data_IF_330734146085
#
_entry.id   IF_330734146085
#
_cell.length_a   1.000
_cell.length_b   1.000
_cell.length_c   1.000
_cell.angle_alpha   90.00
_cell.angle_beta   90.00
_cell.angle_gamma   90.00
#
_symmetry.space_group_name_H-M   'P 1'
#
loop_
_entity.id
_entity.type
_entity.pdbx_description
1 polymer ?
#
# COMPACT_ATOMS: atom_id res chain seq x y z
N UNK A 1 -15.28 -0.60 -39.48
CA UNK A 1 -14.08 0.47 -38.80
C UNK A 1 -13.80 1.75 -39.91
N UNK A 2 -14.60 3.12 -39.78
CA UNK A 2 -14.07 4.27 -39.91
C UNK A 2 -12.96 4.58 -39.72
N UNK A 3 -11.24 4.67 -40.28
CA UNK A 3 -10.05 5.04 -39.45
C UNK A 3 -10.20 6.65 -39.57
N UNK A 4 -9.99 7.49 -38.81
CA UNK A 4 -9.80 9.10 -38.97
C UNK A 4 -8.45 8.71 -39.66
N UNK A 5 -8.84 10.10 -40.67
CA UNK A 5 -7.82 10.59 -41.71
C UNK A 5 -6.51 11.38 -40.23
N UNK A 6 -5.39 11.15 -40.86
CA UNK A 6 -4.23 11.53 -39.89
C UNK A 6 -4.30 12.77 -39.49
N UNK A 7 -4.86 14.29 -40.13
CA UNK A 7 -4.84 15.15 -40.23
C UNK A 7 -5.89 15.45 -38.83
N UNK A 8 -6.71 15.31 -38.40
CA UNK A 8 -8.07 15.16 -37.79
C UNK A 8 -7.41 14.53 -36.39
N UNK A 9 -6.86 13.56 -36.63
CA UNK A 9 -5.91 12.78 -35.28
C UNK A 9 -5.28 13.89 -34.51
N UNK A 10 -4.30 14.71 -35.35
CA UNK A 10 -3.18 15.88 -35.04
C UNK A 10 -4.17 17.14 -34.40
N UNK A 11 -5.57 17.16 -34.68
CA UNK A 11 -6.06 18.09 -34.07
C UNK A 11 -6.58 17.98 -32.77
N UNK A 12 -7.08 16.40 -32.52
CA UNK A 12 -7.29 16.18 -31.42
C UNK A 12 -6.15 16.34 -30.67
N UNK A 13 -4.90 15.71 -30.62
CA UNK A 13 -3.70 15.65 -29.79
C UNK A 13 -3.73 17.01 -29.61
N UNK A 14 -3.95 17.93 -30.29
CA UNK A 14 -3.42 19.15 -29.65
C UNK A 14 -4.08 19.89 -28.94
N UNK A 15 -5.58 19.18 -29.16
CA UNK A 15 -6.66 20.14 -27.78
C UNK A 15 -6.29 19.20 -26.84
N UNK A 16 -5.84 17.99 -26.99
CA UNK A 16 -5.89 17.22 -25.35
C UNK A 16 -4.29 17.89 -24.90
N UNK A 17 -3.19 17.85 -25.55
CA UNK A 17 -1.97 18.72 -25.21
C UNK A 17 -2.22 19.93 -24.52
N UNK A 18 -3.00 20.69 -24.97
CA UNK A 18 -3.74 22.01 -23.88
C UNK A 18 -4.03 21.94 -22.61
N UNK A 19 -4.98 20.23 -22.61
CA UNK A 19 -5.39 20.01 -20.97
C UNK A 19 -4.29 19.59 -20.13
N UNK A 20 -3.28 19.30 -20.24
CA UNK A 20 -2.12 19.56 -19.67
C UNK A 20 -1.92 17.80 -18.85
N UNK A 21 -1.89 17.09 -18.81
CA UNK A 21 -1.65 15.91 -18.56
C UNK A 21 -0.60 15.65 -18.08
N UNK A 22 -0.13 15.05 -16.72
CA UNK A 22 1.13 15.34 -16.09
C UNK A 22 1.52 13.56 -16.53
N UNK A 23 0.83 12.77 -16.60
CA UNK A 23 1.38 10.91 -16.66
C UNK A 23 0.75 10.72 -19.02
N UNK A 24 1.98 10.81 -19.28
CA UNK A 24 1.92 10.42 -20.38
C UNK A 24 1.29 9.07 -20.66
N UNK A 25 1.51 7.97 -19.98
CA UNK A 25 0.54 6.54 -20.56
C UNK A 25 -0.58 6.77 -20.16
N UNK A 26 -1.28 7.38 -19.79
CA UNK A 26 -2.52 7.71 -19.27
C UNK A 26 -2.87 8.75 -20.77
N UNK A 27 -2.06 9.43 -20.72
CA UNK A 27 -2.41 10.46 -21.96
C UNK A 27 -2.91 9.58 -23.61
N UNK A 28 -2.13 8.90 -23.66
CA UNK A 28 -2.04 7.93 -24.69
C UNK A 28 -3.83 6.93 -25.14
N UNK A 29 -3.53 6.65 -23.87
CA UNK A 29 -4.86 5.45 -23.52
C UNK A 29 -5.98 5.91 -23.87
N UNK A 30 -5.87 7.28 -23.53
CA UNK A 30 -7.42 8.32 -23.27
C UNK A 30 -7.21 8.61 -24.36
N UNK A 31 -6.28 9.36 -25.34
CA UNK A 31 -6.42 9.51 -26.69
C UNK A 31 -7.04 8.59 -27.81
N UNK A 32 -6.26 7.31 -27.12
CA UNK A 32 -7.20 6.08 -28.06
C UNK A 32 -8.81 5.78 -27.88
N UNK A 33 -9.07 5.94 -26.47
CA UNK A 33 -10.69 5.95 -26.14
C UNK A 33 -11.25 7.24 -26.95
N UNK A 34 -10.85 8.66 -26.85
CA UNK A 34 -10.86 9.43 -27.30
C UNK A 34 -11.91 9.37 -29.46
N UNK A 35 -10.38 8.73 -29.50
CA UNK A 35 -10.22 8.87 -30.94
C UNK A 35 -11.85 7.58 -31.50
N UNK A 36 -11.24 6.47 -30.68
CA UNK A 36 -12.71 5.37 -30.58
C UNK A 36 -13.95 5.72 -30.74
N UNK A 37 -14.38 6.77 -29.64
CA UNK A 37 -15.75 7.30 -29.94
C UNK A 37 -16.28 8.17 -31.06
N UNK A 38 -14.99 8.92 -31.13
CA UNK A 38 -15.07 10.15 -32.69
C UNK A 38 -15.42 9.36 -33.51
N UNK A 39 -15.01 7.57 -33.88
CA UNK A 39 -15.17 6.98 -34.96
C UNK A 39 -16.37 6.56 -34.98
N UNK A 40 -17.06 5.81 -33.90
CA UNK A 40 -18.31 5.37 -33.77
C UNK A 40 -19.12 5.80 -33.90
N UNK A 41 -19.02 7.38 -33.72
CA UNK A 41 -19.96 8.96 -33.70
C UNK A 41 -20.28 8.90 -35.35
N UNK A 42 -19.16 8.89 -36.22
CA UNK A 42 -19.07 9.09 -37.03
C UNK A 42 -19.65 7.93 -38.28
N UNK A 43 -19.61 6.82 -38.03
CA UNK A 43 -20.09 5.79 -38.56
C UNK A 43 -21.75 5.59 -38.34
N UNK A 44 -22.05 6.76 -37.86
CA UNK A 44 -23.58 6.64 -37.58
C UNK A 44 -24.18 7.95 -37.97
N UNK A 45 -23.26 8.15 -38.69
CA UNK A 45 -23.41 9.25 -39.72
C UNK A 45 -23.67 11.29 -39.31
N UNK A 46 -22.85 11.36 -38.42
CA UNK A 46 -22.83 12.48 -37.33
C UNK A 46 -21.42 13.13 -38.41
N UNK A 47 -21.43 14.09 -38.42
CA UNK A 47 -20.26 15.47 -39.04
C UNK A 47 -19.26 15.20 -38.17
N UNK A 48 -18.41 15.17 -38.29
CA UNK A 48 -16.68 15.47 -37.38
C UNK A 48 -16.47 16.32 -36.29
N UNK A 49 -17.13 17.91 -36.67
CA UNK A 49 -17.05 18.32 -35.86
C UNK A 49 -18.11 18.64 -35.05
N UNK A 50 -19.40 18.16 -35.18
CA UNK A 50 -20.53 17.98 -34.54
C UNK A 50 -19.94 16.71 -33.11
N UNK A 51 -19.36 15.38 -33.52
CA UNK A 51 -19.06 14.29 -33.31
C UNK A 51 -17.88 14.79 -32.21
N UNK A 52 -16.88 15.60 -32.53
CA UNK A 52 -15.77 15.88 -31.98
C UNK A 52 -16.32 16.44 -30.19
N UNK A 53 -17.25 17.71 -30.91
CA UNK A 53 -17.90 18.69 -29.53
C UNK A 53 -18.78 17.83 -28.41
N UNK A 54 -19.71 16.89 -29.45
CA UNK A 54 -20.14 16.13 -28.25
C UNK A 54 -19.38 15.47 -27.72
N UNK A 55 -17.99 14.68 -28.04
CA UNK A 55 -17.31 13.58 -27.29
C UNK A 55 -16.25 14.07 -26.24
N UNK A 56 -16.12 15.31 -26.66
CA UNK A 56 -15.09 17.02 -25.67
C UNK A 56 -16.33 16.88 -24.44
N UNK A 57 -17.56 17.38 -25.08
CA UNK A 57 -18.35 17.78 -23.61
C UNK A 57 -19.16 16.90 -22.82
N UNK A 58 -19.05 15.84 -22.81
CA UNK A 58 -19.35 14.12 -22.39
C UNK A 58 -18.25 13.88 -21.76
N UNK A 59 -17.05 13.91 -22.55
CA UNK A 59 -15.83 13.53 -21.80
C UNK A 59 -15.11 14.64 -20.31
N UNK A 60 -15.88 15.45 -20.38
CA UNK A 60 -15.87 16.86 -19.24
C UNK A 60 -14.52 16.80 -18.82
N UNK A 61 -13.56 17.72 -19.31
CA UNK A 61 -11.87 17.84 -18.99
C UNK A 61 -11.91 17.25 -17.47
N UNK A 62 -13.31 17.82 -16.08
CA UNK A 62 -13.06 17.54 -15.08
C UNK A 62 -13.15 16.35 -14.59
N UNK A 63 -13.23 15.28 -15.10
CA UNK A 63 -13.29 13.72 -14.57
C UNK A 63 -12.08 13.52 -14.40
N UNK A 64 -10.91 13.76 -15.66
CA UNK A 64 -9.33 12.84 -15.19
C UNK A 64 -9.16 13.60 -14.83
N UNK A 65 -8.81 14.40 -13.94
CA UNK A 65 -7.53 15.17 -12.78
C UNK A 65 -8.62 15.09 -11.76
N UNK A 66 -9.36 14.68 -11.73
CA UNK A 66 -9.84 13.70 -10.25
C UNK A 66 -9.56 12.50 -10.21
N UNK A 67 -9.64 11.57 -11.21
CA UNK A 67 -9.39 10.09 -10.43
C UNK A 67 -8.12 10.35 -10.53
N UNK A 68 -7.16 10.94 -10.92
CA UNK A 68 -5.30 11.28 -11.28
C UNK A 68 -5.11 12.00 -10.02
N UNK A 69 -5.42 13.04 -8.98
CA UNK A 69 -5.42 13.81 -7.90
C UNK A 69 -5.52 12.44 -6.81
N UNK A 70 -6.65 11.74 -6.81
CA UNK A 70 -7.02 10.68 -5.61
C UNK A 70 -6.43 9.50 -5.97
N UNK A 71 -5.33 8.90 -7.25
CA UNK A 71 -4.65 8.19 -7.18
C UNK A 71 -3.32 8.22 -6.88
N UNK A 72 -2.76 9.75 -7.32
CA UNK A 72 -1.83 10.23 -7.12
C UNK A 72 -1.75 10.28 -5.16
N UNK A 73 -2.41 10.33 -4.53
CA UNK A 73 -2.52 10.89 -3.51
C UNK A 73 -2.56 9.73 -2.53
N UNK A 74 -3.49 8.65 -2.90
CA UNK A 74 -3.27 7.32 -2.52
C UNK A 74 -2.06 6.71 -2.39
N UNK A 75 -1.35 6.64 -3.50
CA UNK A 75 -0.30 6.39 -4.06
C UNK A 75 0.90 6.77 -3.29
N UNK A 76 0.98 8.06 -2.94
CA UNK A 76 1.86 9.20 -2.41
C UNK A 76 2.04 8.96 -0.75
N UNK A 77 0.71 8.57 -0.40
CA UNK A 77 0.57 8.27 1.01
C UNK A 77 1.56 7.05 1.50
N UNK A 78 0.89 5.65 0.40
CA UNK A 78 1.45 4.83 0.61
C UNK A 78 2.41 4.19 0.67
N UNK A 79 3.74 5.15 -0.38
CA UNK A 79 4.83 5.27 -0.39
C UNK A 79 5.53 5.78 0.97
N UNK A 80 4.85 6.66 1.14
CA UNK A 80 5.31 7.80 2.66
C UNK A 80 5.15 6.60 3.90
N UNK A 81 4.29 6.03 4.40
CA UNK A 81 3.67 5.01 4.98
C UNK A 81 4.55 4.07 5.13
N UNK A 82 5.03 3.37 3.85
CA UNK A 82 5.82 2.26 3.64
C UNK A 82 7.19 2.83 4.25
N UNK A 83 8.06 3.92 3.96
CA UNK A 83 8.90 4.63 4.29
C UNK A 83 9.27 4.75 5.69
N UNK A 84 8.16 5.65 6.19
CA UNK A 84 7.98 5.87 7.98
C UNK A 84 8.08 4.13 8.70
N UNK A 85 7.62 3.32 8.44
CA UNK A 85 7.38 1.64 8.76
C UNK A 85 9.02 1.30 8.90
N UNK A 86 9.48 1.28 7.78
CA UNK A 86 10.87 0.56 7.63
C UNK A 86 11.71 1.84 8.39
N UNK A 87 11.74 2.77 8.70
CA UNK A 87 12.63 3.68 9.82
C UNK A 87 12.28 3.67 10.59
N UNK A 88 11.02 3.16 11.28
CA UNK A 88 10.72 2.84 12.91
C UNK A 88 11.25 1.39 13.11
N UNK A 89 11.08 0.57 11.77
CA UNK A 89 11.33 -0.65 11.95
C UNK A 89 13.27 -1.01 12.53
N UNK A 90 14.04 0.20 11.73
CA UNK A 90 15.34 0.60 11.51
C UNK A 90 15.69 0.74 12.91
N UNK A 91 14.78 1.69 13.65
CA UNK A 91 15.31 2.50 14.63
C UNK A 91 15.00 1.39 15.85
N UNK A 92 13.95 1.12 15.73
CA UNK A 92 13.83 0.08 16.86
C UNK A 92 14.66 -1.52 17.14
N UNK A 93 15.68 -1.71 15.57
CA UNK A 93 16.49 -2.85 15.44
C UNK A 93 17.63 -2.05 16.10
N UNK A 94 17.77 -0.65 16.23
CA UNK A 94 19.09 -0.04 15.95
C UNK A 94 18.97 -0.07 17.90
N UNK A 95 18.10 0.62 18.06
CA UNK A 95 17.80 0.77 19.82
C UNK A 95 17.92 -0.83 20.58
N UNK A 96 17.29 -1.74 19.73
CA UNK A 96 17.63 -3.28 20.85
C UNK A 96 18.66 -4.05 20.88
N UNK A 97 19.58 -3.47 19.83
CA UNK A 97 20.89 -4.00 19.49
C UNK A 97 21.82 -3.14 20.34
N UNK A 98 21.37 -1.67 20.27
CA UNK A 98 22.67 -0.85 21.54
C UNK A 98 22.24 -1.24 22.85
N UNK A 99 20.68 -1.92 23.30
CA UNK A 99 20.56 -2.09 24.77
C UNK A 99 21.20 -3.34 24.65
N UNK A 100 20.93 -4.30 24.22
CA UNK A 100 21.39 -5.58 24.31
C UNK A 100 22.98 -5.55 24.48
N UNK A 101 23.87 -4.97 23.81
CA UNK A 101 25.39 -5.37 23.95
C UNK A 101 25.37 -3.89 25.06
N UNK A 102 24.85 -2.95 25.40
CA UNK A 102 25.23 -2.27 26.51
C UNK A 102 24.86 -3.06 27.60
N UNK A 103 23.77 -3.96 27.89
CA UNK A 103 23.67 -4.96 28.66
C UNK A 103 24.62 -5.42 28.83
N UNK A 104 25.83 -6.18 27.86
CA UNK A 104 26.84 -7.33 27.82
C UNK A 104 27.92 -6.25 28.31
N UNK A 105 27.77 -5.13 28.42
CA UNK A 105 28.93 -4.25 28.68
C UNK A 105 28.83 -3.92 30.04
N UNK A 106 27.78 -4.27 30.92
CA UNK A 106 27.19 -3.98 32.33
C UNK A 106 27.29 -2.09 32.38
N UNK A 107 27.14 -1.19 31.20
CA UNK A 107 26.95 -0.03 30.58
C UNK A 107 25.14 0.21 31.56
N UNK A 108 25.56 1.52 32.22
CA UNK A 108 24.42 2.16 32.89
C UNK A 108 23.31 2.73 31.67
N UNK A 109 22.38 2.56 32.08
CA UNK A 109 20.87 2.58 30.94
C UNK A 109 20.46 1.66 30.24
N UNK A 110 21.23 0.55 30.28
CA UNK A 110 21.00 -0.78 29.35
C UNK A 110 19.61 -1.20 29.66
N UNK A 111 18.97 -1.20 30.68
CA UNK A 111 17.90 -1.74 30.79
C UNK A 111 16.38 -0.60 30.08
N UNK A 112 17.21 0.71 30.14
CA UNK A 112 15.78 1.71 29.41
C UNK A 112 15.69 1.55 28.15
N UNK A 113 17.29 1.59 27.63
CA UNK A 113 17.23 1.66 26.57
C UNK A 113 17.09 0.57 25.41
N UNK A 114 17.43 -0.45 26.04
CA UNK A 114 16.63 -1.92 25.67
C UNK A 114 14.69 -1.57 25.85
N UNK A 115 14.51 -1.50 26.79
CA UNK A 115 12.53 -1.01 27.15
C UNK A 115 12.17 -0.61 26.53
N UNK A 116 12.64 0.59 25.71
CA UNK A 116 12.88 1.61 24.72
C UNK A 116 12.21 1.03 23.58
N UNK A 117 13.80 0.29 22.79
CA UNK A 117 14.03 -0.61 21.58
C UNK A 117 12.40 -2.07 21.25
N UNK A 118 12.34 -2.29 22.65
CA UNK A 118 11.64 -3.40 22.97
C UNK A 118 9.85 -2.78 22.27
N UNK A 119 9.41 -1.58 22.99
CA UNK A 119 8.41 -0.87 22.89
C UNK A 119 7.99 -0.61 21.71
N UNK A 120 9.35 0.06 21.07
CA UNK A 120 8.72 1.04 19.47
C UNK A 120 9.09 -0.29 18.75
N UNK A 121 9.69 -1.13 19.05
CA UNK A 121 9.51 -2.69 17.91
C UNK A 121 7.91 -3.19 18.06
N UNK A 122 7.57 -3.61 19.08
CA UNK A 122 6.44 -4.34 19.91
C UNK A 122 5.08 -3.33 19.47
N UNK A 123 4.77 -2.01 19.69
CA UNK A 123 3.95 -1.49 19.50
C UNK A 123 4.20 -0.30 18.27
N UNK A 124 5.39 -0.28 18.05
CA UNK A 124 5.66 1.26 16.61
C UNK A 124 5.37 0.28 15.62
N UNK A 125 6.61 -0.41 15.23
CA UNK A 125 6.63 -1.37 14.30
C UNK A 125 5.44 -2.06 13.67
N UNK A 126 4.86 -3.11 14.61
CA UNK A 126 3.82 -4.43 14.21
C UNK A 126 2.48 -3.46 13.88
N UNK A 127 2.11 -2.00 14.61
CA UNK A 127 0.71 -1.48 14.86
C UNK A 127 1.10 -0.30 12.98
N UNK A 128 1.93 -0.41 12.62
CA UNK A 128 2.34 0.65 11.56
C UNK A 128 2.03 -0.35 10.45
N UNK A 129 2.83 -1.07 10.32
CA UNK A 129 3.03 -2.42 9.44
C UNK A 129 1.36 -3.22 9.55
N UNK A 130 0.26 -3.81 10.61
CA UNK A 130 -1.43 -3.62 10.56
C UNK A 130 -1.96 -2.50 9.88
N UNK A 131 -1.80 -0.96 10.30
CA UNK A 131 -2.51 -0.50 9.74
C UNK A 131 -2.34 -0.23 8.15
N UNK A 132 -1.20 0.26 7.54
CA UNK A 132 -0.61 -0.31 6.27
C UNK A 132 -1.92 -1.49 5.79
N UNK A 133 -1.94 -2.64 6.38
CA UNK A 133 -2.36 -3.79 5.87
C UNK A 133 -3.99 -3.60 5.47
N UNK A 134 -4.36 -2.86 6.59
CA UNK A 134 -6.08 -2.34 6.89
C UNK A 134 -6.33 -1.50 5.66
N UNK A 135 -5.27 -0.82 5.22
CA UNK A 135 -5.90 -0.07 4.25
C UNK A 135 -6.01 -0.55 2.89
N UNK A 136 -5.72 -2.18 2.52
CA UNK A 136 -5.81 -2.90 1.28
C UNK A 136 -7.00 -3.95 1.76
N UNK A 137 -7.38 -4.48 2.47
CA UNK A 137 -7.90 -5.56 2.92
C UNK A 137 -9.71 -5.07 2.82
N UNK A 138 -10.54 -5.44 1.70
CA UNK A 138 -11.58 -5.34 1.31
C UNK A 138 -12.45 -5.64 2.31
N UNK A 139 -12.21 -6.79 2.90
CA UNK A 139 -12.68 -8.18 3.54
C UNK A 139 -12.60 -7.89 4.97
N UNK A 140 -13.49 -8.26 5.70
CA UNK A 140 -13.31 -8.51 7.28
C UNK A 140 -12.66 -9.37 7.97
N UNK A 141 -12.60 -10.89 7.26
CA UNK A 141 -11.88 -11.51 7.76
C UNK A 141 -10.46 -11.24 7.29
N UNK A 142 -10.16 -10.41 6.68
CA UNK A 142 -8.60 -10.19 6.25
C UNK A 142 -8.47 -9.34 7.25
N UNK A 143 -9.06 -8.59 7.40
CA UNK A 143 -8.96 -7.37 8.38
C UNK A 143 -8.48 -8.32 10.18
N UNK A 144 -9.19 -8.83 10.59
CA UNK A 144 -9.19 -9.72 11.60
C UNK A 144 -7.55 -10.97 11.90
N UNK A 145 -7.65 -11.21 10.45
CA UNK A 145 -6.15 -11.96 10.29
C UNK A 145 -5.33 -11.01 10.56
N UNK A 146 -5.20 -10.01 9.97
CA UNK A 146 -4.24 -8.67 10.36
C UNK A 146 -4.11 -8.59 11.88
N UNK A 147 -5.55 -8.19 12.14
CA UNK A 147 -5.19 -7.59 14.30
C UNK A 147 -4.59 -8.88 14.40
N UNK A 148 -5.01 -10.42 14.49
CA UNK A 148 -4.39 -11.91 15.30
C UNK A 148 -3.18 -11.66 14.90
N UNK A 149 -2.42 -11.26 13.50
CA UNK A 149 -1.10 -11.42 13.45
C UNK A 149 -0.46 -10.11 14.27
N UNK A 150 -0.92 -8.95 14.33
CA UNK A 150 -0.42 -8.00 15.17
C UNK A 150 -0.16 -8.98 16.31
N UNK A 151 -1.47 -8.79 17.56
CA UNK A 151 -1.11 -9.72 18.41
C UNK A 151 -0.40 -10.89 18.84
N UNK A 152 0.22 -11.34 18.00
CA UNK A 152 1.07 -12.68 18.34
C UNK A 152 2.34 -12.01 17.73
N UNK A 153 2.10 -10.91 17.10
CA UNK A 153 3.84 -10.93 16.71
C UNK A 153 4.31 -9.69 18.25
N UNK A 154 3.09 -8.93 19.08
CA UNK A 154 3.58 -8.08 19.85
C UNK A 154 3.77 -8.51 20.82
N UNK A 155 3.34 -9.80 21.21
CA UNK A 155 3.40 -10.63 21.82
C UNK A 155 4.56 -11.39 22.37
N UNK A 156 5.48 -11.84 21.14
CA UNK A 156 6.39 -12.77 20.78
C UNK A 156 7.29 -11.54 20.77
N UNK A 157 7.62 -10.30 20.90
CA UNK A 157 8.59 -9.57 20.72
C UNK A 157 8.65 -9.23 22.36
N UNK A 158 7.56 -8.49 23.14
CA UNK A 158 7.90 -8.56 24.37
C UNK A 158 8.58 -9.67 25.09
N UNK A 159 7.72 -10.64 24.94
CA UNK A 159 8.45 -12.08 25.94
C UNK A 159 9.81 -12.20 25.63
N UNK A 160 10.24 -12.09 24.29
CA UNK A 160 11.28 -11.70 23.80
C UNK A 160 12.34 -10.33 25.33
N UNK A 161 11.93 -9.26 25.50
CA UNK A 161 12.41 -8.45 25.72
C UNK A 161 11.99 -8.40 27.22
N UNK A 162 11.27 -9.28 27.43
CA UNK A 162 10.97 -10.01 29.39
C UNK A 162 12.38 -11.16 29.57
N UNK A 163 12.32 -11.63 28.65
CA UNK A 163 13.76 -12.56 28.76
C UNK A 163 15.05 -11.86 29.48
N UNK A 164 15.64 -11.46 28.83
CA UNK A 164 16.45 -10.49 28.29
C UNK A 164 16.76 -9.82 30.05
N UNK A 165 15.95 -8.90 30.43
CA UNK A 165 14.97 -8.36 31.94
C UNK A 165 14.89 -9.73 32.80
N UNK A 166 15.14 -11.11 32.48
CA UNK A 166 15.06 -11.99 33.38
C UNK A 166 13.59 -12.31 34.47
N UNK A 167 12.56 -11.62 33.27
CA UNK A 167 11.31 -11.97 34.14
C UNK A 167 10.94 -13.58 33.75
N UNK A 168 10.11 -13.87 35.07
CA UNK A 168 9.43 -15.26 34.89
C UNK A 168 8.33 -15.56 33.98
N UNK A 169 7.63 -14.22 33.55
CA UNK A 169 6.73 -14.28 32.18
C UNK A 169 7.22 -14.10 31.15
N UNK A 170 8.25 -14.14 30.75
CA UNK A 170 8.43 -14.30 29.77
C UNK A 170 8.60 -15.52 28.74
N UNK A 171 9.13 -16.64 29.47
CA UNK A 171 8.50 -17.95 28.82
C UNK A 171 7.38 -18.05 28.23
N UNK A 172 6.41 -17.67 29.17
CA UNK A 172 5.00 -17.82 28.47
C UNK A 172 4.66 -17.12 27.31
N UNK A 173 5.15 -15.92 27.40
CA UNK A 173 4.83 -15.37 26.07
C UNK A 173 4.99 -15.18 24.64
N UNK A 174 6.55 -15.76 25.20
CA UNK A 174 7.11 -16.56 23.47
C UNK A 174 6.34 -17.57 23.35
N UNK A 175 6.43 -18.46 24.09
CA UNK A 175 5.62 -19.99 23.43
C UNK A 175 3.90 -19.20 22.77
N UNK A 176 3.27 -18.66 23.90
CA UNK A 176 2.03 -18.20 23.32
C UNK A 176 2.00 -17.22 22.03
N UNK A 177 3.30 -16.15 22.18
CA UNK A 177 2.91 -15.80 21.14
C UNK A 177 3.02 -16.66 19.30
N UNK A 178 4.64 -17.33 19.53
CA UNK A 178 5.18 -18.14 18.95
C UNK A 178 3.80 -19.07 17.99
N UNK A 179 3.11 -19.82 18.99
CA UNK A 179 1.87 -20.87 18.38
C UNK A 179 1.30 -19.87 17.68
N UNK A 180 0.84 -18.58 18.14
CA UNK A 180 0.08 -17.88 17.29
C UNK A 180 0.26 -17.67 16.02
N UNK A 181 1.66 -17.15 16.34
CA UNK A 181 2.20 -16.91 14.35
C UNK A 181 2.12 -17.80 13.70
N UNK A 182 2.30 -19.39 14.60
CA UNK A 182 2.92 -20.54 13.76
C UNK A 182 1.36 -20.68 12.91
N UNK A 183 0.08 -20.72 13.87
CA UNK A 183 -1.13 -21.20 13.42
C UNK A 183 -1.55 -19.97 12.15
N UNK A 184 -1.23 -18.66 12.63
CA UNK A 184 -1.40 -17.51 11.65
C UNK A 184 -0.75 -18.17 9.96
N UNK A 185 0.34 -18.77 10.05
CA UNK A 185 1.37 -18.83 9.40
C UNK A 185 0.65 -19.72 8.07
N UNK A 186 -0.02 -20.97 8.88
CA UNK A 186 -0.08 -22.26 8.43
C UNK A 186 -1.26 -21.91 7.73
N UNK A 187 -3.05 -21.45 8.19
CA UNK A 187 -3.92 -20.77 8.19
C UNK A 187 -4.09 -20.02 6.90
N UNK A 188 -2.76 -19.04 6.75
CA UNK A 188 -3.10 -18.11 5.67
C UNK A 188 -2.48 -18.93 4.45
N UNK A 189 -1.38 -19.72 4.37
CA UNK A 189 -0.71 -20.86 3.57
C UNK A 189 -1.84 -21.95 2.94
N UNK A 190 -2.66 -22.58 4.16
CA UNK A 190 -3.54 -23.21 3.47
C UNK A 190 -4.58 -22.58 2.48
N UNK A 191 -5.27 -21.53 2.79
CA UNK A 191 -6.16 -20.55 2.30
C UNK A 191 -5.69 -20.29 0.51
N UNK A 192 -4.45 -19.65 1.10
CA UNK A 192 -3.84 -19.57 -0.43
C UNK A 192 -3.87 -20.69 -1.65
N UNK A 193 -2.89 -22.14 -0.68
CA UNK A 193 -3.44 -23.07 -1.75
C UNK A 193 -4.31 -23.79 -2.18
N UNK A 194 -5.60 -23.29 -1.34
CA UNK A 194 -6.76 -23.61 -1.81
C UNK A 194 -7.17 -22.55 -3.14
N UNK A 195 -7.71 -21.63 -3.01
CA UNK A 195 -7.16 -20.29 -4.29
C UNK A 195 -6.43 -20.84 -5.71
N UNK A 196 -5.36 -21.26 -5.16
CA UNK A 196 -4.31 -21.61 -6.50
C UNK A 196 -5.41 -22.88 -7.30
N UNK A 197 -6.15 -23.70 -6.54
CA UNK A 197 -6.51 -25.20 -7.08
C UNK A 197 -7.76 -25.22 -7.38
N UNK A 198 -9.14 -23.55 -7.27
CA UNK A 198 -9.33 -23.51 -8.03
C UNK A 198 -9.44 -22.36 -9.28
#
# INVERSE_FOLDING_TARGET
>A
MLVLEPTQVKSIETKMASVGLKNSSLSIDLMDHVCCMIEERLELGTEFQQAEKEVFSEMGILHMQAIEQETQLLTQNKITMKKRTIIIGLVSLVLMGAGFTMKQFHLMGAGITWGVGVLTAAIGFTLFMTIDRFSYEKTILERVNGIIGFLGAAAFIIGVGFNVLRMPLSFLLIWSGGIVLLVHYIINNLVVAQIKRS
#
